data_IF_298349333471
#
_entry.id   IF_298349333471
#
_cell.length_a   1.000
_cell.length_b   1.000
_cell.length_c   1.000
_cell.angle_alpha   90.00
_cell.angle_beta   90.00
_cell.angle_gamma   90.00
#
_symmetry.space_group_name_H-M   'P 1'
#
loop_
_entity.id
_entity.type
_entity.pdbx_description
1 polymer ?
#
# COMPACT_ATOMS: atom_id res chain seq x y z
N UNK A 1 19.71 -9.33 -1.16
CA UNK A 1 18.83 -8.34 -0.48
C UNK A 1 17.34 -8.78 -1.30
N UNK A 2 16.73 -9.39 -0.32
CA UNK A 2 14.81 -9.58 -0.26
C UNK A 2 14.00 -8.71 -0.38
N UNK A 3 14.02 -7.54 -1.68
CA UNK A 3 13.02 -6.47 -1.29
C UNK A 3 11.83 -6.42 -2.21
N UNK A 4 10.75 -6.31 -1.08
CA UNK A 4 9.24 -5.92 -1.83
C UNK A 4 8.69 -4.52 -1.47
N UNK A 5 8.24 -4.35 -2.52
CA UNK A 5 7.17 -2.98 -3.11
C UNK A 5 5.78 -3.24 -2.34
N UNK A 6 5.46 -2.09 -1.62
CA UNK A 6 3.88 -2.48 -1.44
C UNK A 6 3.49 -0.91 -1.95
N UNK A 7 2.53 -0.87 -2.71
CA UNK A 7 2.63 0.56 -3.61
C UNK A 7 0.80 0.28 -3.22
N UNK A 8 0.33 1.77 -3.56
CA UNK A 8 -0.91 2.49 -3.66
C UNK A 8 -1.72 3.89 -3.76
N UNK A 9 -2.66 4.39 -3.40
CA UNK A 9 -2.71 5.28 -3.61
C UNK A 9 -2.49 6.08 -1.62
N UNK A 10 -3.21 5.15 -1.05
CA UNK A 10 -3.16 5.44 0.38
C UNK A 10 -3.86 6.75 0.90
N UNK A 11 -4.92 7.09 0.56
CA UNK A 11 -5.64 7.94 0.55
C UNK A 11 -6.89 7.93 1.55
N UNK A 12 -6.80 7.60 2.94
CA UNK A 12 -5.35 7.97 3.53
C UNK A 12 -4.61 6.19 3.69
N UNK A 13 -3.91 6.43 4.54
CA UNK A 13 -3.14 4.85 4.84
C UNK A 13 -3.84 4.25 5.61
N UNK A 14 -4.74 3.22 6.15
CA UNK A 14 -5.38 2.88 7.02
C UNK A 14 -4.86 1.72 7.65
N UNK A 15 -5.38 1.08 8.77
CA UNK A 15 -4.85 0.62 9.68
C UNK A 15 -4.85 -1.04 9.42
N UNK A 16 -5.80 -1.23 8.00
CA UNK A 16 -5.89 -2.49 6.88
C UNK A 16 -4.69 -2.61 6.23
N UNK A 17 -3.76 -1.21 5.98
CA UNK A 17 -2.67 -1.21 4.92
C UNK A 17 -1.27 -1.46 5.98
N UNK A 18 -1.51 -1.19 7.28
CA UNK A 18 -0.57 -1.36 8.17
C UNK A 18 -0.33 -2.48 8.74
N UNK A 19 -1.41 -3.33 8.79
CA UNK A 19 -1.71 -4.62 8.94
C UNK A 19 -0.52 -5.49 7.94
N UNK A 20 -0.70 -5.30 6.95
CA UNK A 20 -0.35 -6.06 5.71
C UNK A 20 1.22 -5.32 5.11
N UNK A 21 1.22 -4.42 5.61
CA UNK A 21 3.20 -3.83 5.77
C UNK A 21 3.45 -4.86 7.15
N UNK A 22 3.19 -4.98 8.78
CA UNK A 22 3.89 -5.48 9.60
C UNK A 22 3.68 -7.11 9.36
N UNK A 23 2.66 -7.62 8.79
CA UNK A 23 3.16 -9.04 8.41
C UNK A 23 4.15 -9.48 7.94
N UNK A 24 4.31 -8.20 6.58
CA UNK A 24 5.40 -8.75 5.53
C UNK A 24 6.44 -8.59 5.96
N UNK A 25 6.88 -7.62 6.78
CA UNK A 25 8.12 -7.71 7.40
C UNK A 25 9.63 -8.81 7.20
N UNK A 26 8.88 -9.22 8.38
CA UNK A 26 9.32 -10.44 8.34
C UNK A 26 9.87 -11.70 7.29
N UNK A 27 9.54 -11.33 5.53
CA UNK A 27 9.64 -11.87 4.66
C UNK A 27 10.58 -11.63 4.02
N UNK A 28 11.01 -9.96 4.24
CA UNK A 28 11.61 -9.20 3.69
C UNK A 28 13.39 -8.72 4.04
N UNK A 29 13.83 -8.35 3.80
CA UNK A 29 15.23 -7.51 4.10
C UNK A 29 14.98 -6.00 4.24
N UNK A 30 13.86 -5.83 2.69
CA UNK A 30 13.05 -4.25 2.65
C UNK A 30 12.30 -4.28 2.33
N UNK A 31 11.30 -3.37 2.60
CA UNK A 31 10.02 -3.16 2.24
C UNK A 31 9.78 -1.34 1.64
N UNK A 32 9.79 -1.44 0.57
CA UNK A 32 9.47 -0.20 0.17
C UNK A 32 7.78 0.41 -0.52
N UNK A 33 7.65 1.08 0.64
CA UNK A 33 6.00 1.55 0.26
C UNK A 33 5.85 2.89 -0.77
N UNK A 34 5.32 2.45 -1.82
CA UNK A 34 5.22 3.21 -2.97
C UNK A 34 3.79 4.37 -3.03
N UNK A 35 3.50 5.77 -2.78
CA UNK A 35 2.75 6.56 -2.57
C UNK A 35 2.83 6.84 -3.91
N UNK A 36 1.44 6.19 -4.90
CA UNK A 36 0.99 6.44 -6.37
C UNK A 36 0.89 8.39 -6.34
N UNK A 37 1.35 8.76 -7.43
CA UNK A 37 0.72 9.69 -7.73
C UNK A 37 -0.40 10.00 -9.20
N UNK A 38 -1.46 10.15 -8.38
CA UNK A 38 -2.58 10.18 -9.71
C UNK A 38 -3.24 11.69 -9.96
N UNK A 39 -2.48 12.34 -10.44
CA UNK A 39 -2.68 14.05 -10.86
C UNK A 39 -4.26 13.90 -11.66
N UNK A 40 -4.95 12.97 -11.89
CA UNK A 40 -6.26 13.03 -11.98
C UNK A 40 -7.08 12.44 -11.00
N UNK A 41 -6.97 11.91 -9.83
CA UNK A 41 -7.56 12.12 -9.30
C UNK A 41 -7.85 13.02 -8.07
N UNK A 42 -8.77 13.20 -7.17
CA UNK A 42 -8.71 14.42 -6.29
C UNK A 42 -8.66 13.98 -5.37
N UNK A 43 -7.05 13.80 -4.44
CA UNK A 43 -7.17 12.92 -3.32
C UNK A 43 -7.21 13.81 -1.82
N UNK A 44 -8.03 13.14 -0.91
CA UNK A 44 -8.10 13.63 0.55
C UNK A 44 -6.92 14.47 1.27
N UNK A 45 -5.69 13.88 1.05
CA UNK A 45 -4.47 14.47 1.63
C UNK A 45 -3.68 14.82 -0.09
N UNK A 46 -2.46 15.53 -0.29
CA UNK A 46 -1.38 15.88 -1.33
C UNK A 46 -0.58 14.46 -0.76
N UNK A 47 -0.13 13.88 -1.99
CA UNK A 47 1.10 13.01 -2.30
C UNK A 47 2.27 13.27 -1.10
N UNK A 48 2.36 14.79 -0.86
CA UNK A 48 3.65 15.24 -0.12
C UNK A 48 3.13 14.79 1.45
N UNK A 49 2.06 15.49 1.43
CA UNK A 49 1.66 14.69 2.91
C UNK A 49 1.22 13.51 3.26
N UNK A 50 0.96 12.44 1.92
CA UNK A 50 0.96 11.18 2.26
C UNK A 50 1.92 10.34 2.57
N UNK A 51 2.90 10.81 1.73
CA UNK A 51 4.47 10.63 1.70
C UNK A 51 4.97 10.10 3.25
N UNK A 52 4.89 11.72 3.46
CA UNK A 52 5.25 12.34 5.19
C UNK A 52 4.77 11.45 6.35
N UNK A 53 3.50 11.21 6.42
CA UNK A 53 2.67 10.87 7.32
C UNK A 53 3.00 8.88 7.46
N UNK A 54 3.37 8.66 6.33
CA UNK A 54 3.68 7.12 6.09
C UNK A 54 4.93 7.34 7.10
N UNK A 55 5.90 7.52 6.35
CA UNK A 55 7.62 8.02 6.87
C UNK A 55 7.43 8.34 8.28
N UNK A 56 6.65 9.10 9.02
CA UNK A 56 6.74 9.30 9.93
C UNK A 56 5.88 7.81 10.58
N UNK A 57 4.96 7.34 10.24
CA UNK A 57 4.48 6.23 11.20
C UNK A 57 5.66 5.03 11.56
N UNK A 58 6.78 4.82 10.53
CA UNK A 58 7.70 3.83 10.25
C UNK A 58 9.12 4.51 10.65
N UNK A 59 9.27 5.73 11.11
CA UNK A 59 10.27 6.57 11.44
C UNK A 59 11.38 5.36 12.48
N UNK A 60 10.96 4.28 13.05
CA UNK A 60 11.29 3.86 13.93
C UNK A 60 11.51 2.56 13.39
N UNK A 61 11.06 2.36 12.21
CA UNK A 61 11.81 0.69 11.41
C UNK A 61 12.53 0.84 10.33
N UNK A 62 13.93 0.69 10.23
CA UNK A 62 15.01 0.46 9.49
C UNK A 62 14.69 -0.12 8.17
N UNK A 63 13.56 -1.24 8.10
CA UNK A 63 13.43 -2.29 7.28
C UNK A 63 12.44 -1.49 6.24
N UNK A 64 11.85 -0.36 6.49
CA UNK A 64 10.78 0.79 5.58
C UNK A 64 11.32 1.87 4.99
N UNK A 65 11.20 1.68 3.71
CA UNK A 65 11.24 3.38 3.02
C UNK A 65 10.50 3.43 2.55
N UNK A 66 9.84 4.92 2.47
CA UNK A 66 8.78 5.33 1.67
C UNK A 66 8.96 6.45 0.32
N UNK A 67 8.68 6.33 -0.40
CA UNK A 67 8.83 7.29 -1.55
C UNK A 67 7.65 7.21 -2.61
N UNK A 68 7.60 8.45 -2.90
CA UNK A 68 6.02 8.41 -4.27
C UNK A 68 6.66 8.18 -5.62
N UNK A 69 6.10 7.63 -6.15
CA UNK A 69 6.13 7.34 -7.40
C UNK A 69 4.71 7.95 -8.81
N UNK A 70 5.11 7.94 -9.89
CA UNK A 70 4.21 8.39 -10.82
C UNK A 70 4.33 7.47 -12.04
N UNK A 71 5.27 6.49 -12.53
CA UNK A 71 5.40 5.56 -13.43
C UNK A 71 4.58 4.30 -13.12
N UNK A 72 5.04 3.28 -14.08
CA UNK A 72 4.36 1.96 -13.98
C UNK A 72 4.92 1.26 -12.53
N UNK A 73 4.45 0.76 -11.83
CA UNK A 73 4.38 0.27 -10.88
C UNK A 73 5.78 -1.52 -10.87
N UNK A 74 6.16 -1.73 -12.31
CA UNK A 74 7.42 -2.16 -12.35
C UNK A 74 8.55 -1.86 -12.64
N UNK A 75 8.25 -0.57 -13.23
CA UNK A 75 9.19 0.54 -13.33
C UNK A 75 9.76 0.75 -11.69
N UNK A 76 9.11 1.11 -11.05
CA UNK A 76 9.27 1.78 -9.41
C UNK A 76 9.80 0.55 -9.00
N UNK A 77 8.92 -0.81 -9.28
CA UNK A 77 9.67 -1.93 -8.58
C UNK A 77 11.62 -2.38 -8.95
N UNK A 78 11.74 -2.08 -10.08
CA UNK A 78 13.00 -2.27 -10.72
C UNK A 78 13.95 -1.23 -10.41
N UNK A 79 13.44 0.30 -10.42
CA UNK A 79 14.65 0.98 -9.80
C UNK A 79 14.67 0.81 -8.68
N UNK A 80 14.05 0.10 -7.57
CA UNK A 80 14.15 -0.19 -6.29
C UNK A 80 14.79 -1.40 -5.89
N UNK A 81 14.97 -2.03 -7.16
CA UNK A 81 15.37 -3.43 -6.28
C UNK A 81 14.78 -4.40 -5.98
N UNK A 82 13.55 -3.87 -6.75
CA UNK A 82 12.50 -5.16 -5.87
C UNK A 82 12.27 -6.41 -6.95
N UNK A 83 12.10 -7.28 -6.17
CA UNK A 83 11.34 -8.81 -6.61
C UNK A 83 10.27 -9.03 -6.32
N UNK A 84 9.71 -8.37 -5.72
CA UNK A 84 7.85 -8.57 -5.22
C UNK A 84 7.19 -7.62 -5.29
N UNK A 85 5.93 -7.93 -5.69
CA UNK A 85 4.97 -6.81 -5.33
C UNK A 85 4.32 -7.34 -4.22
N UNK A 86 4.09 -6.43 -3.11
CA UNK A 86 3.01 -6.97 -1.70
C UNK A 86 1.75 -6.96 -1.85
N UNK A 87 0.73 -7.44 -1.92
CA UNK A 87 -0.76 -6.62 -2.17
C UNK A 87 -1.63 -7.43 -1.01
N UNK A 88 -2.54 -6.62 -0.41
CA UNK A 88 -3.39 -7.51 0.41
C UNK A 88 -4.59 -7.49 -0.41
N UNK A 89 -5.33 -8.68 -0.09
CA UNK A 89 -6.93 -9.19 -0.83
C UNK A 89 -7.38 -8.76 0.50
N UNK A 90 -9.19 -8.36 0.36
CA UNK A 90 -9.92 -8.12 1.25
C UNK A 90 -11.11 -9.53 1.08
N UNK A 91 -11.31 -9.63 -0.19
CA UNK A 91 -12.51 -10.21 -0.87
C UNK A 91 -12.21 -11.11 -1.77
N UNK A 92 -12.66 -12.21 -2.66
CA UNK A 92 -12.82 -12.86 -4.03
C UNK A 92 -12.73 -11.90 -4.87
N UNK A 93 -13.43 -10.59 -4.76
CA UNK A 93 -13.58 -9.93 -5.75
C UNK A 93 -11.96 -9.24 -6.07
N UNK A 94 -11.26 -8.58 -5.16
CA UNK A 94 -10.15 -8.08 -5.05
C UNK A 94 -9.20 -9.04 -5.29
N UNK A 95 -9.38 -10.20 -5.01
CA UNK A 95 -8.46 -11.06 -5.33
C UNK A 95 -8.67 -11.15 -6.86
N UNK A 96 -9.62 -11.78 -7.21
CA UNK A 96 -9.65 -11.96 -8.93
C UNK A 96 -9.18 -11.04 -9.81
N UNK A 97 -9.28 -9.31 -9.36
CA UNK A 97 -8.55 -7.78 -10.34
C UNK A 97 -7.04 -8.32 -9.87
N UNK A 98 -6.70 -8.44 -8.36
CA UNK A 98 -4.87 -8.09 -8.24
C UNK A 98 -4.49 -8.98 -8.84
N UNK A 99 -5.02 -10.61 -9.29
CA UNK A 99 -4.75 -11.87 -10.32
C UNK A 99 -4.02 -11.25 -11.29
N UNK A 100 -5.09 -10.75 -11.72
CA UNK A 100 -4.85 -10.29 -13.59
C UNK A 100 -3.58 -8.81 -13.69
N UNK A 101 -3.42 -8.20 -12.29
CA UNK A 101 -2.57 -7.42 -12.60
C UNK A 101 -0.93 -8.02 -12.26
N UNK A 102 -0.90 -9.01 -11.72
CA UNK A 102 0.18 -9.75 -10.71
C UNK A 102 0.82 -10.64 -12.02
N UNK A 103 -0.46 -11.08 -13.15
CA UNK A 103 -0.12 -11.71 -14.48
C UNK A 103 0.43 -10.95 -15.18
N UNK A 104 -0.07 -9.50 -15.66
CA UNK A 104 0.36 -9.07 -16.83
C UNK A 104 1.76 -8.63 -16.13
N UNK A 105 2.45 -7.92 -14.92
CA UNK A 105 3.11 -7.90 -14.28
C UNK A 105 4.22 -8.91 -14.33
N UNK A 106 4.26 -9.73 -14.03
CA UNK A 106 5.06 -10.78 -14.17
C UNK A 106 5.61 -11.21 -15.85
N UNK A 107 4.49 -11.20 -16.39
CA UNK A 107 4.89 -11.32 -17.77
C UNK A 107 6.09 -10.30 -18.55
N UNK A 108 5.71 -9.21 -17.89
CA UNK A 108 6.26 -7.96 -18.47
C UNK A 108 7.55 -7.84 -17.19
N UNK A 109 7.95 -8.29 -16.46
CA UNK A 109 8.80 -7.46 -15.92
C UNK A 109 9.81 -9.32 -14.88
N UNK A 110 8.88 -10.07 -14.87
CA UNK A 110 9.22 -11.44 -13.96
C UNK A 110 9.26 -11.06 -12.52
N UNK A 111 8.70 -9.90 -12.22
CA UNK A 111 8.13 -9.58 -10.98
C UNK A 111 7.36 -10.38 -10.19
N UNK A 112 7.20 -11.42 -8.92
CA UNK A 112 6.21 -11.78 -8.37
C UNK A 112 5.49 -10.93 -7.65
N UNK A 113 4.40 -11.50 -7.55
CA UNK A 113 3.54 -10.47 -6.85
C UNK A 113 2.74 -11.30 -5.79
N UNK A 114 2.84 -11.34 -4.10
CA UNK A 114 2.76 -12.39 -2.70
C UNK A 114 1.52 -11.54 -2.41
N UNK A 115 0.40 -12.57 -2.28
CA UNK A 115 -0.68 -11.69 -1.55
C UNK A 115 -0.84 -12.46 -0.16
N UNK A 116 -1.47 -11.21 0.79
CA UNK A 116 -1.82 -11.46 1.81
C UNK A 116 -3.13 -11.05 2.15
N UNK A 117 -3.89 -12.31 2.60
CA UNK A 117 -5.23 -12.58 3.38
C UNK A 117 -5.68 -11.22 4.59
N UNK A 118 -6.13 -10.26 4.14
CA UNK A 118 -6.50 -9.23 5.62
C UNK A 118 -7.46 -10.23 6.26
N UNK A 119 -6.91 -9.06 7.79
CA UNK A 119 -7.48 -10.40 8.51
C UNK A 119 -9.08 -9.80 8.83
N UNK A 120 -10.33 -10.82 9.52
CA UNK A 120 -11.57 -10.58 9.13
C UNK A 120 -11.98 -9.22 9.31
N UNK A 121 -11.05 -8.66 10.95
CA UNK A 121 -11.74 -7.50 11.25
C UNK A 121 -11.70 -6.19 10.60
N UNK A 122 -10.08 -6.35 9.37
CA UNK A 122 -10.05 -5.44 8.81
C UNK A 122 -10.58 -5.50 7.63
N UNK A 123 -11.15 -6.50 6.81
CA UNK A 123 -11.88 -6.78 5.44
C UNK A 123 -12.75 -5.84 4.93
N UNK A 124 -13.68 -4.72 5.69
CA UNK A 124 -14.44 -3.67 5.88
C UNK A 124 -14.12 -2.44 5.49
N UNK A 125 -12.41 -2.50 5.72
CA UNK A 125 -11.92 -1.06 5.83
C UNK A 125 -11.09 -1.40 4.69
N UNK A 126 -11.48 0.20 3.77
CA UNK A 126 -10.79 0.57 2.63
C UNK A 126 -10.57 2.29 2.83
N UNK A 127 -9.57 2.40 2.20
CA UNK A 127 -9.81 3.99 1.75
C UNK A 127 -10.51 4.65 1.45
N UNK A 128 -11.50 4.07 0.05
CA UNK A 128 -12.83 4.66 -0.09
C UNK A 128 -13.87 4.88 0.92
N UNK A 129 -13.56 3.75 1.60
CA UNK A 129 -15.04 3.80 2.96
C UNK A 129 -14.70 4.90 3.63
N UNK A 130 -13.23 5.28 4.21
CA UNK A 130 -13.07 5.89 4.96
C UNK A 130 -13.27 7.41 4.59
N UNK A 131 -12.57 7.79 3.63
CA UNK A 131 -13.19 8.78 2.67
C UNK A 131 -14.23 9.42 2.59
N UNK A 132 -15.37 8.57 2.89
CA UNK A 132 -16.82 8.63 2.59
C UNK A 132 -17.06 9.05 4.13
N UNK A 133 -16.69 8.01 5.00
CA UNK A 133 -17.19 8.31 6.48
C UNK A 133 -17.02 10.10 6.53
N UNK A 134 -15.60 10.61 6.48
CA UNK A 134 -14.98 11.68 6.60
C UNK A 134 -15.70 12.85 5.79
N UNK A 135 -16.24 12.80 4.87
CA UNK A 135 -17.19 13.48 3.70
C UNK A 135 -18.30 13.58 4.42
N UNK A 136 -19.08 12.72 4.81
CA UNK A 136 -20.15 12.88 6.39
C UNK A 136 -20.33 13.11 7.76
N UNK A 137 -18.54 14.05 7.75
CA UNK A 137 -18.52 14.56 8.97
C UNK A 137 -18.53 13.63 10.03
N UNK A 138 -17.69 12.57 9.52
CA UNK A 138 -17.68 10.93 10.95
C UNK A 138 -16.29 11.20 11.09
N UNK A 139 -16.20 10.78 12.75
CA UNK A 139 -14.70 10.30 12.55
C UNK A 139 -14.03 9.52 12.65
N UNK A 140 -12.87 9.44 12.02
CA UNK A 140 -12.31 8.32 11.17
C UNK A 140 -10.90 7.46 11.71
N UNK A 141 -10.66 8.33 12.83
CA UNK A 141 -9.67 7.80 13.58
C UNK A 141 -9.28 6.50 13.96
N UNK A 142 -10.52 5.96 14.29
CA UNK A 142 -10.23 4.35 14.24
C UNK A 142 -9.45 3.29 13.20
N UNK A 143 -9.83 3.90 12.06
CA UNK A 143 -9.50 3.50 10.80
C UNK A 143 -8.24 3.50 10.47
N UNK A 144 -7.29 4.48 11.26
CA UNK A 144 -6.56 4.90 11.06
C UNK A 144 -5.49 4.42 12.19
N UNK A 145 -3.82 3.80 11.38
CA UNK A 145 -3.00 3.54 12.24
C UNK A 145 -2.26 4.91 13.44
N UNK A 146 -2.21 4.01 14.66
CA UNK A 146 -1.54 4.85 15.86
C UNK A 146 -0.25 5.66 15.19
N UNK A 147 -0.43 7.63 15.36
CA UNK A 147 1.01 8.10 14.91
C UNK A 147 0.61 8.39 13.52
N UNK A 148 -0.48 7.73 12.46
CA UNK A 148 -0.72 8.71 11.35
C UNK A 148 -0.99 9.81 11.31
#
# INVERSE_FOLDING_TARGET
>A
MKIGIFVGSFDPFTIGHDAIVRRSLPLFDKVVIGVGINERKKCMLSTEERTERIARLYADEPKIEVKAYSDLTIDFARREGAEYIIKGVRSVKDFEYEREQADINRRLSSIETIFFNAEPQFESISSSVVRELKNFGKDITEFLPKGY
#
